data_IF_074687869261
#
_entry.id   IF_074687869261
#
_cell.length_a   1.000
_cell.length_b   1.000
_cell.length_c   1.000
_cell.angle_alpha   90.00
_cell.angle_beta   90.00
_cell.angle_gamma   90.00
#
_symmetry.space_group_name_H-M   'P 1'
#
loop_
_entity.id
_entity.type
_entity.pdbx_description
1 polymer ?
#
# COMPACT_ATOMS: atom_id res chain seq x y z
N UNK A 1 9.76 30.96 2.66
CA UNK A 1 9.52 29.54 3.59
C UNK A 1 8.05 29.10 3.73
N UNK A 2 7.75 27.96 2.98
CA UNK A 2 6.35 27.67 3.43
C UNK A 2 6.35 26.68 4.70
N UNK A 3 5.82 26.99 5.66
CA UNK A 3 5.25 26.32 7.16
C UNK A 3 5.45 24.52 6.37
N UNK A 4 6.33 23.33 6.97
CA UNK A 4 5.89 22.37 7.24
C UNK A 4 5.39 22.01 7.81
N UNK A 5 3.77 21.60 7.65
CA UNK A 5 3.15 21.21 8.67
C UNK A 5 3.41 19.70 9.41
N UNK A 6 3.73 20.62 10.89
CA UNK A 6 4.19 19.43 11.95
C UNK A 6 2.91 18.64 12.26
N UNK A 7 3.07 17.37 12.39
CA UNK A 7 2.01 16.44 12.95
C UNK A 7 1.56 16.48 14.02
N UNK A 8 0.62 16.57 14.41
CA UNK A 8 -0.52 17.10 15.98
C UNK A 8 -1.47 16.40 16.03
N UNK A 9 -1.75 15.67 17.05
CA UNK A 9 -2.92 14.98 17.64
C UNK A 9 -4.55 16.06 16.94
N UNK A 10 -5.21 14.99 16.56
CA UNK A 10 -6.41 15.09 15.72
C UNK A 10 -7.58 15.91 16.51
N UNK A 11 -7.98 17.65 16.65
CA UNK A 11 -9.00 17.95 17.19
C UNK A 11 -10.18 17.93 16.83
N UNK A 12 -11.06 18.04 17.27
CA UNK A 12 -12.61 18.27 16.66
C UNK A 12 -12.70 19.76 15.99
N UNK A 13 -11.80 20.55 15.88
CA UNK A 13 -11.78 21.39 14.99
C UNK A 13 -11.05 20.89 13.61
N UNK A 14 -10.04 20.71 13.59
CA UNK A 14 -8.95 19.58 12.81
C UNK A 14 -10.14 18.77 11.83
N UNK A 15 -11.29 18.08 12.66
CA UNK A 15 -12.22 16.78 11.89
C UNK A 15 -12.84 17.83 10.69
N UNK A 16 -13.08 18.84 10.77
CA UNK A 16 -14.51 20.35 9.80
C UNK A 16 -13.35 20.88 9.27
N UNK A 17 -12.32 20.69 9.40
CA UNK A 17 -11.17 21.28 7.91
C UNK A 17 -10.48 20.32 7.36
N UNK A 18 -10.33 19.11 7.94
CA UNK A 18 -9.42 18.23 7.25
C UNK A 18 -10.82 16.89 6.74
N UNK A 19 -10.72 16.87 5.50
CA UNK A 19 -11.21 15.60 5.25
C UNK A 19 -10.71 14.12 5.57
N UNK A 20 -10.99 13.44 6.11
CA UNK A 20 -10.66 12.31 6.86
C UNK A 20 -10.54 11.45 5.49
N UNK A 21 -10.74 11.24 4.60
CA UNK A 21 -10.54 10.69 3.69
C UNK A 21 -9.71 10.28 2.87
N UNK A 22 -9.09 11.79 2.74
CA UNK A 22 -7.79 11.96 1.75
C UNK A 22 -6.70 12.95 3.12
N UNK A 23 -5.67 11.80 2.86
CA UNK A 23 -4.51 12.86 3.86
C UNK A 23 -3.94 14.03 3.32
N UNK A 24 -4.51 15.18 2.67
CA UNK A 24 -4.55 16.12 1.75
C UNK A 24 -3.86 17.55 2.89
N UNK A 25 -3.78 17.23 4.29
CA UNK A 25 -2.96 18.21 4.93
C UNK A 25 -1.92 17.67 5.43
N UNK A 26 -1.58 16.40 5.57
CA UNK A 26 0.22 15.67 6.15
C UNK A 26 0.59 15.08 5.17
N UNK A 27 1.53 16.01 5.63
CA UNK A 27 2.70 15.31 4.23
C UNK A 27 3.11 14.03 4.28
N UNK A 28 2.73 13.30 3.69
CA UNK A 28 3.74 11.56 3.52
C UNK A 28 4.92 11.48 3.64
N UNK A 29 5.16 12.81 4.14
CA UNK A 29 7.01 12.64 4.77
C UNK A 29 7.55 11.83 5.13
N UNK A 30 7.82 10.72 3.84
CA UNK A 30 8.64 9.86 4.32
C UNK A 30 7.84 8.33 4.29
N UNK A 31 7.08 8.28 3.29
CA UNK A 31 6.22 6.93 2.67
C UNK A 31 6.56 7.00 1.60
N UNK A 32 7.18 5.57 1.06
CA UNK A 32 7.45 5.31 -0.06
C UNK A 32 6.37 5.07 -1.08
N UNK A 33 5.15 4.64 -0.73
CA UNK A 33 4.46 4.87 -1.48
C UNK A 33 2.83 5.11 -0.39
N UNK A 34 1.76 5.71 -0.96
CA UNK A 34 0.68 5.85 -0.59
C UNK A 34 -0.44 5.66 -1.79
N UNK A 35 -1.36 4.82 -1.16
CA UNK A 35 -3.02 4.60 -2.20
C UNK A 35 -3.71 5.39 -2.08
N UNK A 36 -3.88 6.28 -3.30
CA UNK A 36 -4.80 7.45 -3.34
C UNK A 36 -6.27 7.04 -2.90
N UNK A 37 -7.19 5.87 -2.79
CA UNK A 37 -7.96 5.56 -2.62
C UNK A 37 -8.47 5.05 -1.39
N UNK A 38 -7.71 3.60 -0.65
CA UNK A 38 -7.57 3.38 0.59
C UNK A 38 -6.91 4.55 1.77
N UNK A 39 -6.05 5.42 1.19
CA UNK A 39 -4.88 6.00 1.94
C UNK A 39 -4.28 5.30 2.60
N UNK A 40 -4.11 4.04 1.83
CA UNK A 40 -2.88 2.98 2.58
C UNK A 40 -1.11 3.57 2.32
N UNK A 41 -0.68 4.02 3.26
CA UNK A 41 0.35 4.08 3.22
C UNK A 41 1.28 3.23 3.27
N UNK A 42 2.56 2.87 2.25
CA UNK A 42 3.53 1.88 2.77
C UNK A 42 4.98 2.68 2.94
N UNK A 43 5.48 2.60 4.64
CA UNK A 43 6.67 3.86 4.82
C UNK A 43 7.89 3.25 4.31
N UNK A 44 8.10 1.82 3.55
CA UNK A 44 9.29 1.36 3.05
C UNK A 44 9.17 0.70 1.46
N UNK A 45 9.90 0.35 0.60
CA UNK A 45 9.80 -0.85 -0.48
C UNK A 45 9.27 -1.79 0.14
N UNK A 46 10.06 -2.01 1.51
CA UNK A 46 9.97 -3.23 2.08
C UNK A 46 8.24 -3.78 2.60
N UNK A 47 7.94 -2.89 3.48
CA UNK A 47 6.22 -2.85 4.06
C UNK A 47 5.50 -3.03 2.30
N UNK A 48 5.67 -2.47 1.39
CA UNK A 48 4.59 -2.51 0.09
C UNK A 48 5.00 -4.51 -0.36
N UNK A 49 6.10 -4.80 -0.55
CA UNK A 49 6.48 -5.87 -1.04
C UNK A 49 6.15 -6.84 -0.14
N UNK A 50 6.02 -6.73 0.98
CA UNK A 50 5.82 -7.83 2.50
C UNK A 50 4.29 -8.06 2.33
N UNK A 51 3.71 -7.13 2.01
CA UNK A 51 2.13 -7.06 1.96
C UNK A 51 1.47 -7.59 0.58
N UNK A 52 2.14 -6.91 -0.46
CA UNK A 52 1.93 -7.86 -1.79
C UNK A 52 2.10 -9.43 -1.64
N UNK A 53 2.96 -9.76 -1.12
CA UNK A 53 3.38 -11.57 -0.94
C UNK A 53 2.47 -11.78 -0.49
N UNK A 54 2.04 -11.25 1.36
CA UNK A 54 0.79 -11.75 1.52
C UNK A 54 -0.29 -12.12 1.37
N UNK A 55 -0.87 -10.87 0.10
CA UNK A 55 -2.21 -10.78 -0.56
C UNK A 55 -2.14 -11.89 -1.81
N UNK A 56 -0.65 -12.31 -2.37
CA UNK A 56 -0.45 -13.08 -3.55
C UNK A 56 -0.80 -14.84 -2.65
N UNK A 57 0.14 -14.81 -1.64
CA UNK A 57 -0.38 -16.05 -0.99
C UNK A 57 -1.52 -16.55 -0.28
N UNK A 58 -2.44 -15.38 0.44
CA UNK A 58 -3.81 -15.76 0.19
C UNK A 58 -4.51 -15.93 -0.63
N UNK A 59 -4.39 -15.10 -1.96
CA UNK A 59 -4.77 -15.50 -3.29
C UNK A 59 -4.55 -16.84 -3.64
N UNK A 60 -3.58 -17.32 -3.42
CA UNK A 60 -2.80 -18.61 -3.73
C UNK A 60 -3.59 -19.76 -3.29
N UNK A 61 -3.92 -19.85 -1.99
CA UNK A 61 -4.34 -20.39 -1.33
C UNK A 61 -5.76 -20.43 -1.33
N UNK A 62 -6.78 -19.70 -1.45
CA UNK A 62 -7.68 -19.35 -1.81
C UNK A 62 -8.51 -20.20 -3.35
N UNK A 63 -7.33 -20.92 -4.13
CA UNK A 63 -7.60 -21.20 -5.23
C UNK A 63 -7.06 -22.74 -5.53
N UNK A 64 -7.78 -23.77 -5.38
CA UNK A 64 -6.85 -24.98 -5.94
C UNK A 64 -6.50 -25.42 -6.84
N UNK A 65 -7.36 -24.70 -7.87
CA UNK A 65 -7.39 -25.01 -9.32
C UNK A 65 -6.14 -24.38 -9.83
N UNK A 66 -5.09 -23.89 -9.51
CA UNK A 66 -3.82 -23.55 -10.15
C UNK A 66 -3.20 -24.40 -10.14
N UNK A 67 -2.66 -25.06 -11.25
CA UNK A 67 -1.76 -26.39 -12.02
C UNK A 67 -0.24 -25.99 -11.16
N UNK A 68 0.24 -27.23 -10.91
CA UNK A 68 1.18 -26.96 -10.04
C UNK A 68 2.96 -26.31 -11.02
N UNK A 69 2.70 -26.05 -12.18
CA UNK A 69 3.57 -25.55 -13.20
C UNK A 69 3.81 -24.21 -13.46
N UNK A 70 2.57 -23.10 -12.76
CA UNK A 70 2.10 -22.18 -12.99
C UNK A 70 2.67 -21.55 -11.59
N UNK A 71 2.46 -22.20 -10.62
CA UNK A 71 3.12 -22.35 -9.16
C UNK A 71 4.39 -21.84 -8.80
N UNK A 72 5.31 -22.69 -9.38
CA UNK A 72 7.11 -21.94 -8.80
C UNK A 72 6.98 -20.98 -10.07
N UNK A 73 6.90 -20.55 -11.17
CA UNK A 73 6.87 -18.81 -12.03
C UNK A 73 6.17 -18.01 -10.94
N UNK A 74 4.94 -18.14 -10.83
CA UNK A 74 3.99 -17.24 -9.95
C UNK A 74 5.09 -16.84 -8.56
N UNK A 75 5.27 -18.06 -7.73
CA UNK A 75 6.62 -18.09 -6.53
C UNK A 75 7.13 -17.15 -6.86
N UNK A 76 7.93 -17.93 -7.76
CA UNK A 76 9.30 -16.98 -8.27
C UNK A 76 9.34 -15.46 -8.56
N UNK A 77 7.99 -15.12 -9.10
CA UNK A 77 8.03 -13.80 -9.27
C UNK A 77 7.15 -12.54 -7.91
N UNK A 78 6.63 -13.23 -6.74
CA UNK A 78 5.99 -12.97 -5.78
C UNK A 78 7.17 -12.63 -4.56
N UNK A 79 8.78 -13.28 -4.78
CA UNK A 79 9.82 -13.89 -4.27
C UNK A 79 10.52 -12.23 -4.92
N UNK A 80 10.25 -12.31 -6.04
CA UNK A 80 11.39 -11.40 -6.70
C UNK A 80 10.94 -9.97 -7.34
N UNK A 81 9.88 -10.12 -6.84
CA UNK A 81 9.22 -8.70 -7.04
C UNK A 81 9.89 -7.36 -6.36
N UNK A 82 10.63 -6.21 -7.42
CA UNK A 82 10.61 -5.03 -7.06
C UNK A 82 9.56 -4.57 -6.81
N UNK A 83 9.90 -2.97 -5.49
CA UNK A 83 8.56 -2.61 -5.32
C UNK A 83 8.27 -1.44 -6.31
N UNK A 84 9.35 -1.49 -7.06
CA UNK A 84 8.59 -0.42 -8.22
C UNK A 84 7.65 -1.06 -9.53
N UNK A 85 8.05 -2.41 -9.18
CA UNK A 85 6.60 -2.94 -9.98
C UNK A 85 6.05 -3.37 -9.49
N UNK A 86 5.47 -2.99 -8.49
CA UNK A 86 4.35 -3.32 -7.84
C UNK A 86 3.44 -2.05 -8.35
N UNK A 87 2.35 -1.90 -9.14
CA UNK A 87 1.34 -0.95 -9.48
C UNK A 87 -0.21 -0.34 -9.11
N UNK A 88 -0.36 -1.60 -7.95
CA UNK A 88 -1.67 -1.75 -7.32
C UNK A 88 -1.15 -1.84 -5.81
N UNK A 89 -2.41 -1.34 -5.03
CA UNK A 89 -2.11 -1.14 -3.63
C UNK A 89 -3.09 -2.84 -3.36
N UNK A 90 -1.95 -3.45 -2.37
CA UNK A 90 -2.18 -4.99 -2.27
C UNK A 90 -3.56 -4.88 -1.17
N UNK A 91 -4.07 -4.00 -1.01
CA UNK A 91 -4.73 -4.01 0.31
C UNK A 91 -6.63 -3.73 -0.34
N UNK A 92 -6.56 -2.60 -1.06
CA UNK A 92 -7.78 -2.08 -2.32
C UNK A 92 -7.92 -3.07 -3.42
N UNK A 93 -6.51 -3.76 -4.12
CA UNK A 93 -6.44 -3.99 -5.23
C UNK A 93 -7.02 -3.28 -6.14
N UNK A 94 -6.68 -1.55 -6.02
CA UNK A 94 -6.83 -0.33 -7.06
C UNK A 94 -5.20 0.17 -7.29
N UNK A 95 -5.35 0.40 -8.70
CA UNK A 95 -3.99 1.06 -8.88
C UNK A 95 -3.87 2.35 -7.50
N UNK A 96 -1.84 3.01 -7.69
CA UNK A 96 -1.58 3.80 -6.63
C UNK A 96 -1.78 5.12 -7.24
#
# INVERSE_FOLDING_TARGET
>A
MKPTAASHDVTEECSETHCYVHAVDEPNAGAYLVCFECNHAYPTARALRRDYRRGSWEASAANEHCRADRLWRRLWRVVTVRASRVRFCPHCIHDF
#
